data_IF_314301310606
#
_entry.id   IF_314301310606
#
_cell.length_a   1.000
_cell.length_b   1.000
_cell.length_c   1.000
_cell.angle_alpha   90.00
_cell.angle_beta   90.00
_cell.angle_gamma   90.00
#
_symmetry.space_group_name_H-M   'P 1'
#
loop_
_entity.id
_entity.type
_entity.pdbx_description
1 polymer ?
#
# COMPACT_ATOMS: atom_id res chain seq x y z
N UNK A 1 1.50 -9.99 29.78
CA UNK A 1 1.02 -9.81 28.16
C UNK A 1 1.38 -8.85 28.35
N UNK A 2 2.15 -8.19 27.60
CA UNK A 2 2.00 -6.17 27.36
C UNK A 2 1.61 -6.04 26.36
N UNK A 3 1.07 -5.29 25.97
CA UNK A 3 0.37 -4.21 25.09
C UNK A 3 1.07 -3.94 24.29
N UNK A 4 1.43 -3.67 22.39
CA UNK A 4 2.57 -2.93 22.32
C UNK A 4 1.25 -1.67 21.61
N UNK A 5 1.75 -0.98 22.14
CA UNK A 5 0.86 0.66 21.57
C UNK A 5 2.18 0.50 20.30
N UNK A 6 1.59 1.15 19.23
CA UNK A 6 1.74 1.45 18.21
C UNK A 6 1.11 3.05 17.23
N UNK A 7 1.95 3.59 17.05
CA UNK A 7 1.40 4.91 16.66
C UNK A 7 1.86 5.45 15.42
N UNK A 8 1.18 5.18 13.88
CA UNK A 8 1.81 6.05 12.72
C UNK A 8 1.66 7.40 12.78
N UNK A 9 2.28 8.19 12.29
CA UNK A 9 1.79 9.42 11.70
C UNK A 9 2.54 9.64 10.18
N UNK A 10 2.01 10.02 9.08
CA UNK A 10 2.15 10.41 8.50
C UNK A 10 1.28 10.46 7.38
N UNK A 11 2.06 11.40 6.00
CA UNK A 11 0.61 11.45 4.85
C UNK A 11 0.57 10.64 3.71
N UNK A 12 -0.64 10.07 3.34
CA UNK A 12 -0.85 9.18 2.59
C UNK A 12 -2.69 8.86 2.55
N UNK A 13 -3.21 7.78 2.54
CA UNK A 13 -4.33 7.39 2.15
C UNK A 13 -4.59 6.09 2.70
N UNK A 14 -6.07 6.43 3.29
CA UNK A 14 -6.88 5.15 3.38
C UNK A 14 -7.47 4.24 2.24
N UNK A 15 -6.98 3.02 2.83
CA UNK A 15 -6.95 2.43 0.98
C UNK A 15 -8.22 1.75 1.23
N UNK A 16 -9.09 1.25 1.94
CA UNK A 16 -10.56 1.11 2.25
C UNK A 16 -11.22 1.88 1.61
N UNK A 17 -10.79 3.15 1.41
CA UNK A 17 -11.80 3.84 0.43
C UNK A 17 -11.40 3.75 -1.31
N UNK A 18 -10.63 2.78 -1.01
CA UNK A 18 -11.20 2.25 -3.01
C UNK A 18 -11.83 1.19 -2.91
N UNK A 19 -13.13 1.27 -3.02
CA UNK A 19 -14.31 0.38 -3.03
C UNK A 19 -14.30 -0.73 -4.34
N UNK A 20 -13.40 -0.48 -5.30
CA UNK A 20 -13.51 -1.03 -6.72
C UNK A 20 -12.86 -2.81 -6.80
N UNK A 21 -13.38 -3.44 -6.70
CA UNK A 21 -12.74 -5.07 -6.68
C UNK A 21 -12.76 -5.47 -8.23
N UNK A 22 -11.57 -4.92 -8.72
CA UNK A 22 -11.16 -5.51 -10.46
C UNK A 22 -9.73 -6.16 -10.59
N UNK A 23 -10.17 -7.21 -11.05
CA UNK A 23 -8.53 -8.39 -10.50
C UNK A 23 -7.85 -8.01 -12.03
N UNK A 24 -8.71 -7.59 -13.18
CA UNK A 24 -7.63 -6.87 -14.19
C UNK A 24 -7.24 -5.21 -13.71
N UNK A 25 -7.90 -4.85 -12.90
CA UNK A 25 -7.22 -3.38 -12.77
C UNK A 25 -6.14 -3.60 -11.93
N UNK A 26 -6.02 -4.43 -11.14
CA UNK A 26 -4.79 -4.92 -9.86
C UNK A 26 -4.03 -5.67 -10.80
N UNK A 27 -4.42 -6.85 -11.79
CA UNK A 27 -3.02 -6.81 -12.67
C UNK A 27 -2.35 -5.76 -13.57
N UNK A 28 -3.24 -4.69 -13.87
CA UNK A 28 -2.97 -3.60 -14.70
C UNK A 28 -1.81 -2.87 -14.41
N UNK A 29 -2.17 -2.91 -12.20
CA UNK A 29 -1.28 -2.23 -11.88
C UNK A 29 0.26 -2.98 -10.72
N UNK A 30 -0.24 -4.39 -10.90
CA UNK A 30 1.17 -5.40 -10.67
C UNK A 30 1.97 -5.17 -12.04
N UNK A 31 1.64 -4.92 -13.01
CA UNK A 31 2.49 -4.59 -14.58
C UNK A 31 3.49 -3.38 -13.93
N UNK A 32 3.28 -2.04 -13.37
CA UNK A 32 4.11 -1.25 -12.69
C UNK A 32 5.28 -1.81 -11.91
N UNK A 33 4.98 -3.24 -11.54
CA UNK A 33 6.05 -3.89 -10.60
C UNK A 33 6.57 -5.50 -10.85
N UNK A 34 6.98 -5.72 -12.04
CA UNK A 34 7.34 -6.64 -12.59
C UNK A 34 8.08 -7.48 -11.99
N UNK A 35 8.79 -6.88 -10.37
CA UNK A 35 9.41 -8.31 -9.50
C UNK A 35 8.32 -8.48 -8.77
N UNK A 36 7.53 -7.52 -8.14
CA UNK A 36 6.18 -8.19 -6.91
C UNK A 36 5.34 -9.00 -8.07
N UNK A 37 4.76 -8.52 -9.29
CA UNK A 37 4.20 -9.54 -10.12
C UNK A 37 4.43 -10.76 -10.05
N UNK A 38 5.66 -10.85 -10.52
CA UNK A 38 6.57 -12.54 -10.58
C UNK A 38 6.13 -13.02 -8.94
N UNK A 39 6.62 -12.19 -8.18
CA UNK A 39 6.59 -12.68 -6.55
C UNK A 39 4.91 -13.04 -6.55
N UNK A 40 4.00 -12.71 -6.53
CA UNK A 40 2.91 -13.10 -6.02
C UNK A 40 2.38 -14.07 -7.51
N UNK A 41 2.70 -14.40 -8.69
CA UNK A 41 2.33 -15.35 -9.58
C UNK A 41 3.01 -16.84 -8.86
N UNK A 42 4.37 -16.82 -8.28
CA UNK A 42 5.00 -17.88 -8.07
C UNK A 42 4.02 -18.40 -6.75
N UNK A 43 3.77 -17.47 -5.89
CA UNK A 43 2.98 -17.70 -4.47
C UNK A 43 1.69 -18.33 -4.92
N UNK A 44 1.00 -17.88 -6.14
CA UNK A 44 -0.15 -18.09 -6.27
C UNK A 44 0.08 -19.51 -7.50
N UNK A 45 1.34 -19.85 -7.54
CA UNK A 45 1.48 -21.22 -8.21
C UNK A 45 1.60 -22.02 -7.17
N UNK A 46 2.62 -21.87 -6.15
CA UNK A 46 2.21 -22.36 -4.79
C UNK A 46 1.55 -23.60 -3.79
N UNK A 47 0.13 -22.33 -4.04
CA UNK A 47 -1.24 -22.84 -3.53
C UNK A 47 -1.60 -23.62 -4.64
N UNK A 48 -1.19 -23.88 -5.68
CA UNK A 48 -2.03 -24.34 -7.17
C UNK A 48 -3.24 -23.39 -7.62
N UNK A 49 -3.25 -22.54 -7.22
CA UNK A 49 -4.23 -21.25 -7.73
C UNK A 49 -3.55 -20.46 -9.01
N UNK A 50 -4.63 -21.61 -10.04
CA UNK A 50 -4.91 -21.05 -11.42
C UNK A 50 -5.52 -19.99 -12.43
N UNK A 51 -6.43 -19.27 -11.36
CA UNK A 51 -7.51 -18.72 -11.55
C UNK A 51 -7.29 -17.72 -10.48
N UNK A 52 -6.51 -16.63 -9.99
CA UNK A 52 -7.00 -16.23 -8.82
C UNK A 52 -7.77 -15.36 -8.98
N UNK A 53 -9.27 -15.42 -7.86
CA UNK A 53 -10.20 -14.39 -7.85
C UNK A 53 -9.09 -12.35 -6.84
N UNK A 54 -10.10 -11.93 -6.01
CA UNK A 54 -9.72 -10.80 -5.78
C UNK A 54 -9.31 -10.95 -3.99
N UNK A 55 -9.80 -12.30 -3.80
CA UNK A 55 -9.34 -12.42 -2.26
C UNK A 55 -8.26 -13.23 -1.96
N UNK A 56 -8.04 -13.81 -3.08
CA UNK A 56 -6.44 -14.66 -3.32
C UNK A 56 -5.50 -13.28 -3.08
N UNK A 57 -5.41 -12.74 -3.97
CA UNK A 57 -4.76 -11.76 -3.81
C UNK A 57 -4.73 -10.70 -2.34
N UNK A 58 -5.29 -10.65 -1.75
CA UNK A 58 -5.69 -9.92 -0.47
C UNK A 58 -4.71 -10.80 0.08
N UNK A 59 -4.70 -12.11 0.01
CA UNK A 59 -4.48 -12.67 1.17
C UNK A 59 -2.82 -13.32 1.02
N UNK A 60 -2.64 -12.50 -0.21
CA UNK A 60 -1.03 -12.50 -0.49
C UNK A 60 -0.28 -11.67 1.21
N UNK A 61 -0.05 -10.88 1.53
CA UNK A 61 0.37 -10.55 2.75
C UNK A 61 -0.10 -11.68 4.37
N UNK A 62 0.63 -12.79 4.62
CA UNK A 62 0.81 -13.44 5.55
C UNK A 62 0.85 -12.77 6.59
N UNK A 63 1.68 -11.61 6.61
CA UNK A 63 2.19 -11.52 8.00
C UNK A 63 1.40 -10.34 8.67
N UNK A 64 0.95 -9.36 8.04
CA UNK A 64 -0.35 -8.05 8.70
C UNK A 64 -1.77 -8.56 7.92
N UNK A 65 -1.55 -8.73 7.01
CA UNK A 65 -3.01 -9.49 6.68
C UNK A 65 -3.74 -8.00 6.15
N UNK A 66 -2.70 -6.76 5.57
CA UNK A 66 -3.12 -5.48 4.73
C UNK A 66 -3.47 -5.31 3.44
N UNK A 67 -3.43 -7.04 2.88
CA UNK A 67 -3.92 -6.92 1.36
C UNK A 67 -3.52 -6.30 0.58
N UNK A 68 -4.17 -5.08 0.36
CA UNK A 68 -4.12 -3.98 -1.05
C UNK A 68 -3.38 -3.13 -0.29
N UNK A 69 -3.03 -2.60 0.77
CA UNK A 69 -2.42 -1.84 1.27
C UNK A 69 -0.77 -2.37 0.54
N UNK A 70 -0.37 -3.74 1.39
CA UNK A 70 0.94 -4.21 1.19
C UNK A 70 0.88 -4.23 -0.32
N UNK A 71 0.08 -4.61 -0.82
CA UNK A 71 0.45 -4.66 -2.61
C UNK A 71 0.72 -3.23 -3.13
N UNK A 72 -0.19 -2.17 -2.30
CA UNK A 72 0.15 -1.02 -3.26
C UNK A 72 1.45 -0.26 -3.20
N UNK A 73 1.95 -0.83 -1.45
CA UNK A 73 3.36 -0.55 -0.93
C UNK A 73 4.57 -1.02 -1.75
N UNK A 74 4.21 -2.35 -1.94
CA UNK A 74 5.22 -3.21 -2.76
C UNK A 74 5.35 -2.57 -4.06
N UNK A 75 3.94 -1.92 -5.15
CA UNK A 75 4.00 -1.61 -6.15
C UNK A 75 5.40 -0.41 -6.10
N UNK A 76 4.75 1.15 -5.39
CA UNK A 76 5.08 1.70 -4.96
C UNK A 76 6.88 2.43 -5.19
N UNK A 77 6.82 1.10 -3.83
CA UNK A 77 8.66 1.13 -3.38
C UNK A 77 9.47 0.56 -4.77
N UNK A 78 8.76 -0.39 -5.66
CA UNK A 78 9.39 -1.43 -6.79
C UNK A 78 9.80 0.08 -7.84
N UNK A 79 8.47 1.04 -8.11
CA UNK A 79 8.50 1.51 -9.18
C UNK A 79 9.11 3.01 -9.24
N UNK A 80 9.11 3.56 -7.63
CA UNK A 80 9.41 4.92 -7.41
C UNK A 80 10.38 4.86 -6.49
N UNK A 81 10.99 3.78 -5.70
CA UNK A 81 12.05 3.93 -4.86
C UNK A 81 11.66 4.68 -3.46
N UNK A 82 10.40 4.64 -3.42
CA UNK A 82 10.24 5.54 -2.40
C UNK A 82 9.29 4.41 -0.96
N UNK A 83 9.83 4.65 0.40
CA UNK A 83 9.25 3.89 1.23
C UNK A 83 8.24 4.06 1.97
N UNK A 84 6.96 3.35 1.72
CA UNK A 84 5.52 3.43 2.08
C UNK A 84 5.35 2.58 3.91
N UNK A 85 4.47 3.52 4.42
CA UNK A 85 4.16 1.87 5.45
C UNK A 85 2.50 1.40 5.32
N UNK A 86 2.16 0.70 4.84
CA UNK A 86 1.00 -0.19 4.93
C UNK A 86 0.59 -0.35 6.67
N UNK A 87 -0.27 0.06 7.55
CA UNK A 87 -0.71 0.04 8.50
C UNK A 87 -2.51 0.10 9.24
N UNK A 88 -2.65 -0.42 9.96
CA UNK A 88 -4.38 -0.83 10.27
C UNK A 88 -4.86 0.00 11.47
N UNK A 89 -5.94 0.68 11.21
CA UNK A 89 -6.43 1.02 12.84
C UNK A 89 -6.54 0.43 13.67
N UNK A 90 -7.12 0.59 14.75
CA UNK A 90 -7.79 -0.51 15.93
C UNK A 90 -9.14 -0.63 15.54
N UNK A 91 -9.35 -0.09 14.54
CA UNK A 91 -11.16 -0.76 13.55
C UNK A 91 -10.38 -1.28 11.94
N UNK A 92 -9.29 -1.32 12.43
CA UNK A 92 -9.16 -2.64 10.82
C UNK A 92 -9.15 -2.21 9.61
N UNK A 93 -9.25 -0.70 9.92
CA UNK A 93 -9.02 -0.12 8.52
C UNK A 93 -7.70 0.01 8.29
N UNK A 94 -7.26 -0.40 6.83
CA UNK A 94 -6.00 -0.05 6.09
C UNK A 94 -5.79 0.78 5.58
N UNK A 95 -4.45 1.75 5.56
CA UNK A 95 -4.26 2.65 5.58
C UNK A 95 -2.71 2.55 5.00
N UNK A 96 -2.57 3.55 3.82
CA UNK A 96 -1.02 4.05 3.06
C UNK A 96 -0.15 4.41 3.30
N UNK A 97 0.69 4.94 3.99
CA UNK A 97 1.55 6.35 4.44
C UNK A 97 2.73 6.37 4.22
N UNK A 98 3.43 8.13 4.11
CA UNK A 98 4.52 8.24 3.74
C UNK A 98 4.81 9.06 5.31
N UNK A 99 5.52 8.38 6.15
CA UNK A 99 5.95 8.46 7.15
C UNK A 99 7.46 9.54 7.59
N UNK A 100 7.42 10.67 8.62
CA UNK A 100 8.69 11.17 8.17
C UNK A 100 9.83 10.32 8.78
N UNK A 101 10.98 10.52 8.53
CA UNK A 101 12.06 9.96 8.60
C UNK A 101 13.45 10.84 8.79
N UNK A 102 14.26 9.96 9.66
CA UNK A 102 15.74 11.09 10.04
C UNK A 102 16.39 11.58 8.89
N UNK A 103 17.15 12.72 8.55
CA UNK A 103 17.56 12.96 7.75
C UNK A 103 18.47 12.17 7.06
N UNK A 104 19.63 11.03 7.85
CA UNK A 104 20.17 10.61 7.92
C UNK A 104 19.87 9.53 7.32
N UNK A 105 18.31 9.47 7.29
CA UNK A 105 17.76 7.76 6.23
C UNK A 105 17.07 8.55 5.30
N UNK A 106 16.83 9.70 5.10
CA UNK A 106 16.11 10.32 3.40
C UNK A 106 17.39 9.92 2.32
N UNK A 107 16.82 9.23 1.34
CA UNK A 107 17.24 9.14 0.01
C UNK A 107 17.33 9.97 -0.58
N UNK A 108 17.86 10.29 -1.83
CA UNK A 108 17.92 11.66 -2.38
C UNK A 108 16.76 11.46 -3.31
N UNK A 109 15.90 10.06 -3.36
CA UNK A 109 14.66 10.30 -3.70
C UNK A 109 14.00 11.44 -3.13
N UNK A 110 13.60 11.22 -1.87
CA UNK A 110 12.49 11.55 -0.98
C UNK A 110 13.33 13.10 -0.10
N UNK A 111 14.35 13.69 -0.65
CA UNK A 111 15.04 14.90 -0.29
C UNK A 111 14.15 16.48 -0.90
N UNK A 112 13.60 15.83 -2.20
CA UNK A 112 12.89 16.97 -2.98
C UNK A 112 11.53 16.67 -3.32
N UNK A 113 10.80 15.76 -2.33
CA UNK A 113 9.57 15.52 -2.10
C UNK A 113 8.67 16.37 -1.64
N UNK A 114 7.64 16.78 -2.14
CA UNK A 114 6.75 17.40 -1.71
C UNK A 114 5.11 17.16 -1.78
N UNK A 115 4.39 17.73 -0.42
CA UNK A 115 3.10 17.44 -0.61
C UNK A 115 2.21 17.06 -1.71
N UNK A 116 2.93 18.09 -2.80
CA UNK A 116 1.84 18.07 -4.16
C UNK A 116 2.15 16.70 -4.79
N UNK A 117 3.78 16.47 -4.78
CA UNK A 117 4.39 15.03 -5.69
C UNK A 117 3.66 13.96 -5.42
N UNK A 118 3.59 13.93 -3.67
CA UNK A 118 2.65 12.56 -3.00
C UNK A 118 1.49 12.21 -3.43
N UNK A 119 0.65 13.73 -3.35
CA UNK A 119 -0.79 13.84 -3.61
C UNK A 119 -0.99 13.00 -5.33
N UNK A 120 0.30 13.82 -5.88
CA UNK A 120 -0.06 13.53 -7.51
C UNK A 120 0.71 11.59 -8.09
N UNK A 121 1.54 10.89 -7.39
CA UNK A 121 1.55 10.30 -7.23
C UNK A 121 0.59 8.68 -6.62
N UNK A 122 -0.12 8.70 -5.66
CA UNK A 122 -1.11 8.47 -4.90
C UNK A 122 -2.00 8.25 -6.04
N UNK A 123 -2.66 9.45 -6.61
CA UNK A 123 -4.11 9.60 -7.67
C UNK A 123 -3.07 8.60 -8.42
N UNK A 124 -2.22 9.23 -9.49
CA UNK A 124 -1.56 8.02 -10.44
C UNK A 124 -1.70 6.62 -10.34
N UNK A 125 -1.61 5.84 -8.95
CA UNK A 125 -1.72 4.77 -8.56
C UNK A 125 -3.00 3.71 -8.08
N UNK A 126 -3.91 5.20 -7.28
CA UNK A 126 -5.11 4.74 -7.44
C UNK A 126 -6.26 4.98 -8.64
N UNK A 127 -5.80 5.76 -9.65
CA UNK A 127 -6.19 5.89 -10.36
C UNK A 127 -6.40 4.58 -11.61
N UNK A 128 -5.91 3.63 -11.27
CA UNK A 128 -5.32 2.79 -12.07
C UNK A 128 -6.43 1.41 -11.71
N UNK A 129 -6.60 1.53 -9.99
CA UNK A 129 -8.05 0.61 -9.23
C UNK A 129 -8.96 1.87 -9.62
N UNK A 130 -9.12 2.19 -9.48
CA UNK A 130 -10.33 3.25 -9.58
C UNK A 130 -10.76 4.32 -9.93
N UNK A 131 -11.89 4.76 -10.63
CA UNK A 131 -11.99 6.13 -11.20
C UNK A 131 -12.25 7.17 -10.37
N UNK A 132 -13.15 6.80 -9.39
CA UNK A 132 -13.17 7.94 -7.55
C UNK A 132 -11.89 8.83 -7.25
N UNK A 133 -11.79 9.29 -6.71
CA UNK A 133 -10.89 10.23 -6.77
C UNK A 133 -10.77 10.00 -5.00
N UNK A 134 -9.39 9.69 -4.22
CA UNK A 134 -9.23 9.40 -2.91
C UNK A 134 -8.97 10.82 -2.18
N UNK A 135 -9.60 10.81 -1.24
CA UNK A 135 -8.46 11.83 -0.18
C UNK A 135 -7.29 11.88 -0.10
N UNK A 136 -6.38 12.51 -0.21
CA UNK A 136 -4.33 11.99 0.63
C UNK A 136 -4.49 12.98 1.59
N UNK A 137 -4.09 12.79 2.38
CA UNK A 137 -3.93 13.92 3.75
C UNK A 137 -2.90 13.22 5.17
N UNK A 138 -3.11 14.20 5.76
CA UNK A 138 -2.37 13.80 7.48
C UNK A 138 -2.94 12.57 7.68
N UNK A 139 -2.19 11.44 8.01
CA UNK A 139 -3.12 10.23 9.09
C UNK A 139 -2.63 10.29 10.11
N UNK A 140 -2.86 9.91 11.42
CA UNK A 140 -2.50 9.60 12.49
C UNK A 140 -3.18 8.18 12.97
N UNK A 141 -2.72 7.06 12.92
CA UNK A 141 -3.11 5.94 12.80
C UNK A 141 -2.44 5.23 14.52
N UNK A 142 -3.69 4.61 14.92
CA UNK A 142 -3.36 4.14 16.23
C UNK A 142 -3.86 2.71 16.49
N UNK A 143 -3.48 1.79 17.38
CA UNK A 143 -4.21 0.02 17.54
C UNK A 143 -4.61 0.20 18.70
N UNK A 144 -4.68 1.08 19.54
CA UNK A 144 -4.86 1.28 20.70
C UNK A 144 -4.84 2.88 21.31
N UNK A 145 -6.48 3.29 22.29
CA UNK A 145 -6.44 4.41 22.83
C UNK A 145 -5.97 4.06 24.23
#
# INVERSE_FOLDING_TARGET
MSYSTWHNYGYGIRVDDIKEQSVERLQALLKLAPELDQKIRAWLSELDIAEPDWDDYMDFDQVYYLGLATILQQVIEEAEGLRLTACDDSSGATYLIYQPCYPWEITDRERDLTEESLVQMFSRYVNVLSDEPIEVGSQDVKNGG
#
